data_IF_154461909835
#
_entry.id   IF_154461909835
#
_cell.length_a   1.000
_cell.length_b   1.000
_cell.length_c   1.000
_cell.angle_alpha   90.00
_cell.angle_beta   90.00
_cell.angle_gamma   90.00
#
_symmetry.space_group_name_H-M   'P 1'
#
loop_
_entity.id
_entity.type
_entity.pdbx_description
1 polymer ?
#
# COMPACT_ATOMS: atom_id res chain seq x y z
N UNK A 1 -27.72 -8.23 -13.87
CA UNK A 1 -27.75 -7.11 -14.20
C UNK A 1 -27.52 -5.94 -13.10
N UNK A 2 -26.80 -4.75 -13.73
CA UNK A 2 -26.48 -3.65 -12.30
C UNK A 2 -27.54 -3.02 -11.73
N UNK A 3 -27.45 -2.71 -10.16
CA UNK A 3 -28.72 -1.94 -10.11
C UNK A 3 -28.81 -0.31 -10.30
N UNK A 4 -29.48 0.29 -10.08
CA UNK A 4 -29.87 1.35 -10.54
C UNK A 4 -29.79 2.88 -9.43
N UNK A 5 -29.27 3.65 -9.39
CA UNK A 5 -29.39 4.90 -8.13
C UNK A 5 -31.21 4.21 -7.63
N UNK A 6 -32.13 4.20 -8.20
CA UNK A 6 -33.60 4.17 -7.35
C UNK A 6 -33.59 2.83 -6.47
N UNK A 7 -32.78 1.93 -7.02
CA UNK A 7 -32.92 0.34 -6.91
C UNK A 7 -32.01 -0.07 -5.42
N UNK A 8 -30.82 0.97 -5.67
CA UNK A 8 -30.08 1.26 -4.21
C UNK A 8 -30.33 2.35 -3.12
N UNK A 9 -31.15 2.93 -3.62
CA UNK A 9 -31.83 3.78 -2.86
C UNK A 9 -33.27 3.18 -1.90
N UNK A 10 -33.77 2.08 -2.69
CA UNK A 10 -34.51 1.14 -1.89
C UNK A 10 -34.31 0.37 -1.10
N UNK A 11 -33.49 -0.23 -1.96
CA UNK A 11 -32.37 -1.70 -1.23
C UNK A 11 -31.59 -1.67 0.21
N UNK A 12 -30.42 -0.65 -0.34
CA UNK A 12 -29.58 -0.01 0.78
C UNK A 12 -29.94 0.08 1.72
N UNK A 13 -30.91 0.44 2.05
CA UNK A 13 -31.21 0.96 3.86
C UNK A 13 -30.89 -0.34 4.82
N UNK A 14 -31.43 -1.39 3.96
CA UNK A 14 -31.49 -2.50 5.21
C UNK A 14 -29.93 -3.58 4.81
N UNK A 15 -29.18 -3.17 3.82
CA UNK A 15 -28.26 -4.17 2.99
C UNK A 15 -26.76 -3.44 3.72
N UNK A 16 -27.31 -1.79 4.07
CA UNK A 16 -25.41 -0.99 4.56
C UNK A 16 -25.84 -0.55 5.86
N UNK A 17 -25.11 -0.46 6.90
CA UNK A 17 -24.74 -0.01 7.49
C UNK A 17 -24.01 0.59 8.55
N UNK A 18 -23.85 2.32 8.97
CA UNK A 18 -25.11 3.19 8.27
C UNK A 18 -24.89 3.62 6.66
N UNK A 19 -26.36 3.60 6.39
CA UNK A 19 -27.09 3.70 5.17
C UNK A 19 -27.00 5.37 4.83
N UNK A 20 -26.47 6.31 4.38
CA UNK A 20 -27.02 7.57 3.85
C UNK A 20 -27.04 7.44 2.39
N UNK A 21 -28.27 7.96 1.85
CA UNK A 21 -28.78 8.14 0.74
C UNK A 21 -28.45 9.43 0.03
N UNK A 22 -27.39 10.25 0.26
CA UNK A 22 -26.59 10.76 -0.13
C UNK A 22 -24.65 10.01 -0.59
N UNK A 23 -24.99 9.16 -0.31
CA UNK A 23 -23.83 8.16 -0.65
C UNK A 23 -24.15 7.84 -2.16
N UNK A 24 -25.26 7.77 -2.55
CA UNK A 24 -25.40 6.88 -3.72
C UNK A 24 -24.33 7.91 -5.19
N UNK A 25 -23.61 7.39 -5.85
CA UNK A 25 -23.61 8.28 -6.96
C UNK A 25 -23.70 7.51 -8.14
N UNK A 26 -24.29 7.61 -8.97
CA UNK A 26 -25.10 7.15 -10.20
C UNK A 26 -25.56 5.82 -9.65
N UNK A 27 -24.96 4.51 -10.31
CA UNK A 27 -24.99 3.38 -10.10
C UNK A 27 -23.87 2.41 -8.74
N UNK A 28 -23.62 3.50 -8.17
CA UNK A 28 -22.43 3.17 -6.84
C UNK A 28 -23.45 3.80 -5.61
N UNK A 29 -22.91 2.94 -4.49
CA UNK A 29 -22.70 3.36 -3.11
C UNK A 29 -21.52 3.50 -3.11
N UNK A 30 -21.07 5.06 -2.53
CA UNK A 30 -19.87 5.29 -1.74
C UNK A 30 -19.77 5.06 -0.06
N UNK A 31 -18.42 4.32 -0.19
CA UNK A 31 -18.15 4.08 1.21
C UNK A 31 -16.89 4.29 1.62
N UNK A 32 -17.29 4.92 3.07
CA UNK A 32 -16.23 5.77 4.04
C UNK A 32 -14.78 4.99 3.84
N UNK A 33 -13.58 5.40 4.25
CA UNK A 33 -12.41 4.87 5.00
C UNK A 33 -12.82 5.10 6.58
N UNK A 34 -12.61 3.35 7.24
CA UNK A 34 -13.35 2.83 8.44
C UNK A 34 -11.94 3.11 9.49
N UNK A 35 -12.45 2.47 10.65
CA UNK A 35 -11.39 2.50 12.05
C UNK A 35 -10.13 1.98 12.08
N UNK A 36 -10.02 1.45 11.39
CA UNK A 36 -8.75 0.45 11.22
C UNK A 36 -7.61 0.35 9.78
N UNK A 37 -6.84 1.04 9.93
CA UNK A 37 -5.51 1.13 8.95
C UNK A 37 -4.43 0.51 9.40
N UNK A 38 -4.14 -0.59 8.36
CA UNK A 38 -2.58 -0.80 8.49
C UNK A 38 -1.82 -0.01 7.26
N UNK A 39 -0.53 -0.26 7.10
CA UNK A 39 0.41 0.57 6.18
C UNK A 39 1.83 -0.33 6.28
N UNK A 40 2.04 -1.05 5.16
CA UNK A 40 3.25 -1.89 5.59
C UNK A 40 4.59 -0.88 6.16
N UNK A 41 5.71 -1.41 6.62
CA UNK A 41 6.27 -0.84 7.20
C UNK A 41 7.64 -0.16 6.16
N UNK A 42 8.23 1.07 6.00
CA UNK A 42 8.91 1.68 5.14
C UNK A 42 10.26 1.75 5.91
N UNK A 43 11.12 1.97 5.12
CA UNK A 43 12.52 2.46 5.92
C UNK A 43 12.64 3.06 6.35
N UNK A 44 11.88 4.18 6.88
CA UNK A 44 11.52 5.13 8.10
C UNK A 44 11.57 4.47 9.41
N UNK A 45 10.54 3.38 9.87
CA UNK A 45 10.32 2.49 10.63
C UNK A 45 11.50 2.03 11.27
N UNK A 46 11.98 2.31 12.49
CA UNK A 46 13.29 1.60 12.82
C UNK A 46 13.13 0.59 13.26
N UNK A 47 11.60 -0.29 13.81
CA UNK A 47 11.83 -1.56 13.73
C UNK A 47 10.31 -2.00 13.05
N UNK A 48 10.51 -2.95 11.41
CA UNK A 48 9.24 -3.20 11.27
C UNK A 48 8.44 -4.29 11.81
N UNK A 49 8.87 -4.85 12.63
CA UNK A 49 8.26 -5.74 13.48
C UNK A 49 7.20 -5.19 14.84
N UNK A 50 7.09 -3.88 14.71
CA UNK A 50 6.43 -3.44 15.70
C UNK A 50 5.14 -2.25 14.66
N UNK A 51 5.26 -2.54 13.37
CA UNK A 51 3.91 -2.26 12.68
C UNK A 51 2.87 -3.02 13.13
N UNK A 52 1.43 -1.78 13.48
CA UNK A 52 0.47 -3.12 14.23
C UNK A 52 -0.61 -2.16 13.59
N UNK A 53 -1.78 -2.22 13.43
CA UNK A 53 -3.03 -1.68 13.02
C UNK A 53 -3.23 -1.04 13.33
N UNK A 54 -3.63 0.77 13.15
CA UNK A 54 -3.77 1.92 13.89
C UNK A 54 -4.94 2.13 13.41
N UNK A 55 -5.55 3.09 14.54
CA UNK A 55 -6.87 3.48 14.52
C UNK A 55 -7.39 4.74 14.64
N UNK A 56 -7.03 5.31 13.60
CA UNK A 56 -6.93 7.07 13.66
C UNK A 56 -8.87 7.34 13.89
N UNK A 57 -8.77 8.44 14.63
CA UNK A 57 -9.95 9.30 15.19
C UNK A 57 -10.92 9.59 13.95
N UNK A 58 -11.95 9.92 14.31
CA UNK A 58 -12.90 10.27 12.52
C UNK A 58 -12.19 11.96 12.64
N UNK A 59 -12.29 11.57 11.35
CA UNK A 59 -11.07 12.90 10.35
C UNK A 59 -9.19 13.05 10.33
N UNK A 60 -8.79 12.48 11.61
CA UNK A 60 -7.79 11.97 11.44
C UNK A 60 -6.69 11.43 10.10
N UNK A 61 -5.91 12.16 9.97
CA UNK A 61 -5.30 11.77 8.62
C UNK A 61 -4.15 10.94 8.59
N UNK A 62 -4.17 9.81 7.92
CA UNK A 62 -2.96 9.02 7.63
C UNK A 62 -2.38 8.95 6.42
N UNK A 63 -1.07 8.35 6.07
CA UNK A 63 -0.18 8.36 4.98
C UNK A 63 0.04 6.83 4.47
N UNK A 64 0.26 7.10 3.48
CA UNK A 64 0.34 5.79 2.27
C UNK A 64 1.88 6.04 1.61
N UNK A 65 2.68 5.45 2.55
CA UNK A 65 3.92 5.99 0.90
C UNK A 65 4.41 5.68 0.25
N UNK A 66 4.91 6.08 -0.88
CA UNK A 66 5.26 5.43 -2.35
C UNK A 66 5.77 3.75 -1.85
N UNK A 67 5.29 2.94 -2.29
CA UNK A 67 5.94 1.58 -2.93
C UNK A 67 5.46 0.59 -1.90
N UNK A 68 4.40 1.35 -0.81
CA UNK A 68 3.47 0.43 0.11
C UNK A 68 2.32 -0.02 0.38
N UNK A 69 2.16 -1.43 0.87
CA UNK A 69 0.74 -2.11 0.92
C UNK A 69 0.36 -1.21 2.28
N UNK A 70 -1.52 -0.70 2.29
CA UNK A 70 -1.92 -0.84 2.87
C UNK A 70 -3.26 -1.87 2.95
N UNK A 71 -3.76 -1.63 3.81
CA UNK A 71 -5.16 -2.28 4.52
C UNK A 71 -5.97 -1.28 5.09
N UNK A 72 -6.81 -1.10 4.55
CA UNK A 72 -8.07 -0.08 4.57
C UNK A 72 -9.43 -1.12 4.99
N UNK A 73 -10.59 -1.05 5.76
CA UNK A 73 -11.44 -0.85 6.16
C UNK A 73 -12.12 -0.22 5.81
N UNK A 74 -13.53 -0.33 5.08
CA UNK A 74 -14.98 0.42 5.09
C UNK A 74 -15.26 0.61 6.39
N UNK A 75 -15.98 2.11 7.03
CA UNK A 75 -16.69 2.30 7.91
C UNK A 75 -17.69 1.66 8.21
N UNK A 76 -18.61 1.36 7.22
CA UNK A 76 -19.79 0.83 6.61
C UNK A 76 -19.75 -0.44 6.80
N UNK A 77 -20.77 -1.31 7.45
CA UNK A 77 -20.99 -2.87 7.34
C UNK A 77 -22.01 -3.26 5.80
N UNK A 78 -21.17 -3.74 5.25
CA UNK A 78 -22.06 -4.26 3.65
C UNK A 78 -22.57 -5.60 3.99
N UNK A 79 -23.61 -5.61 3.36
CA UNK A 79 -24.56 -7.07 3.07
C UNK A 79 -24.56 -7.23 1.59
N UNK A 80 -23.95 -8.44 1.48
CA UNK A 80 -24.55 -8.54 -0.43
C UNK A 80 -26.27 -9.97 0.16
N UNK A 81 -26.99 -9.55 -0.42
CA UNK A 81 -27.71 -10.70 -0.45
C UNK A 81 -27.56 -11.47 -1.97
N UNK A 82 -28.84 -13.01 -1.34
CA UNK A 82 -28.01 -13.93 -2.24
C UNK A 82 -28.62 -13.82 -3.77
N UNK A 83 -28.92 -13.06 -3.86
CA UNK A 83 -29.46 -12.18 -5.66
C UNK A 83 -28.48 -11.13 -6.05
N UNK A 84 -27.96 -11.25 -5.60
CA UNK A 84 -26.63 -9.83 -6.29
C UNK A 84 -25.24 -10.55 -5.56
N UNK A 85 -23.94 -9.92 -6.42
CA UNK A 85 -23.08 -9.90 -6.23
C UNK A 85 -22.62 -8.33 -6.01
N UNK A 86 -21.55 -8.47 -5.31
CA UNK A 86 -20.96 -6.78 -4.90
C UNK A 86 -19.64 -6.38 -6.33
N UNK A 87 -19.66 -5.82 -6.51
CA UNK A 87 -18.65 -5.07 -7.39
C UNK A 87 -17.83 -3.85 -6.28
N UNK A 88 -16.40 -4.14 -6.29
CA UNK A 88 -15.70 -2.70 -5.53
C UNK A 88 -14.39 -2.65 -6.29
N UNK A 89 -14.53 -0.65 -6.16
CA UNK A 89 -13.14 -0.49 -6.84
C UNK A 89 -13.20 1.39 -5.89
N UNK A 90 -11.98 1.80 -6.24
CA UNK A 90 -11.55 2.98 -5.36
C UNK A 90 -11.87 3.91 -6.58
N UNK A 91 -12.28 5.30 -6.08
CA UNK A 91 -12.75 6.40 -7.03
C UNK A 91 -11.83 7.26 -7.54
N UNK A 92 -12.20 7.23 -9.23
CA UNK A 92 -10.76 7.67 -10.27
C UNK A 92 -9.86 8.92 -9.68
N UNK A 93 -10.62 9.80 -8.94
CA UNK A 93 -9.93 11.10 -8.08
C UNK A 93 -9.33 10.36 -6.94
N UNK A 94 -9.12 9.27 -6.42
CA UNK A 94 -7.65 8.67 -5.29
C UNK A 94 -7.00 7.89 -6.80
N UNK A 95 -7.55 6.94 -7.02
CA UNK A 95 -7.16 6.15 -8.26
C UNK A 95 -6.12 6.81 -8.76
N UNK A 96 -6.22 8.23 -9.09
CA UNK A 96 -4.85 9.20 -10.45
C UNK A 96 -4.36 9.39 -9.39
N UNK A 97 -4.07 9.66 -8.02
CA UNK A 97 -3.00 9.56 -7.26
C UNK A 97 -1.65 8.53 -7.66
N UNK A 98 -2.25 7.20 -7.81
CA UNK A 98 -1.16 6.38 -7.71
C UNK A 98 -1.92 5.18 -6.94
N UNK A 99 -2.71 5.19 -6.33
CA UNK A 99 -3.64 4.21 -5.36
C UNK A 99 -4.12 2.94 -6.26
N UNK A 100 -3.69 1.91 -6.27
CA UNK A 100 -4.22 0.79 -6.62
C UNK A 100 -4.37 -0.20 -6.10
N UNK A 101 -6.01 -0.89 -6.68
CA UNK A 101 -6.42 -1.69 -5.45
C UNK A 101 -5.65 -3.09 -5.94
N UNK A 102 -5.35 -3.90 -5.07
CA UNK A 102 -4.71 -5.22 -5.00
C UNK A 102 -5.36 -6.27 -4.53
N UNK A 103 -6.94 -6.18 -3.43
CA UNK A 103 -7.73 -6.82 -3.29
C UNK A 103 -9.09 -7.58 -4.67
N UNK A 104 -9.48 -8.39 -4.03
CA UNK A 104 -10.18 -8.83 -4.77
C UNK A 104 -11.40 -7.55 -5.65
N UNK A 105 -11.99 -8.09 -6.90
CA UNK A 105 -13.08 -7.00 -7.22
C UNK A 105 -14.56 -7.31 -7.12
N UNK A 106 -14.46 -8.41 -6.47
CA UNK A 106 -15.65 -8.42 -5.99
C UNK A 106 -16.41 -8.81 -4.98
N UNK A 107 -17.37 -9.04 -4.32
CA UNK A 107 -17.84 -9.59 -2.87
C UNK A 107 -18.86 -10.17 -3.15
N UNK A 108 -18.65 -11.52 -2.20
CA UNK A 108 -20.01 -12.68 -2.64
C UNK A 108 -21.43 -12.44 -2.02
N UNK A 109 -21.84 -13.14 -2.80
CA UNK A 109 -23.64 -13.37 -2.21
C UNK A 109 -23.76 -13.99 -1.13
N UNK A 110 -24.44 -13.31 0.27
CA UNK A 110 -24.65 -14.14 1.93
C UNK A 110 -23.24 -13.08 2.32
N UNK A 111 -22.58 -12.54 1.97
CA UNK A 111 -21.35 -11.87 2.35
C UNK A 111 -22.26 -10.50 3.58
N UNK A 112 -21.82 -10.25 4.70
CA UNK A 112 -21.74 -9.71 5.88
C UNK A 112 -20.69 -9.39 6.37
N UNK A 113 -20.44 -7.94 6.81
CA UNK A 113 -18.81 -7.39 7.40
C UNK A 113 -18.39 -5.94 6.83
N UNK A 114 -17.85 -5.65 7.61
CA UNK A 114 -16.64 -4.67 6.57
C UNK A 114 -15.75 -4.59 5.54
N UNK A 115 -15.89 -4.06 4.35
CA UNK A 115 -14.82 -4.92 3.12
C UNK A 115 -13.90 -4.34 3.40
N UNK A 116 -12.52 -4.97 3.25
CA UNK A 116 -10.82 -4.72 3.36
C UNK A 116 -10.83 -4.39 2.21
N UNK A 117 -10.03 -3.68 1.80
CA UNK A 117 -9.27 -3.32 0.58
C UNK A 117 -7.72 -2.80 0.81
N UNK A 118 -7.35 -3.86 0.26
CA UNK A 118 -5.89 -4.19 -0.04
C UNK A 118 -5.75 -3.35 -0.85
N UNK A 119 -4.62 -2.02 -0.65
CA UNK A 119 -4.12 -1.34 -1.56
C UNK A 119 -2.75 -0.80 -1.75
N UNK A 120 -2.51 -0.83 -3.43
CA UNK A 120 -0.66 -0.23 -3.05
C UNK A 120 -0.34 1.40 -3.74
N UNK A 121 0.44 1.78 -3.19
CA UNK A 121 0.95 3.15 -3.85
C UNK A 121 1.74 3.51 -5.12
N UNK A 122 1.27 2.67 -5.96
CA UNK A 122 2.40 2.96 -7.41
C UNK A 122 2.76 4.35 -7.96
N UNK A 123 2.09 5.26 -6.89
CA UNK A 123 2.41 6.78 -7.32
C UNK A 123 3.77 7.12 -6.64
N UNK A 124 4.90 8.45 -6.94
CA UNK A 124 6.12 8.74 -6.52
C UNK A 124 5.50 9.48 -5.51
N UNK A 125 4.78 9.62 -4.86
CA UNK A 125 4.62 11.04 -3.87
C UNK A 125 3.38 9.81 -3.07
N UNK A 126 3.39 10.59 -1.70
CA UNK A 126 2.67 9.82 -0.61
C UNK A 126 1.31 10.48 -0.84
N UNK A 127 0.40 9.64 -0.47
CA UNK A 127 -1.51 9.41 -0.65
C UNK A 127 -1.84 10.02 1.43
N UNK A 128 -1.94 11.04 0.99
CA UNK A 128 -2.85 11.29 2.27
C UNK A 128 -4.36 10.86 2.16
N UNK A 129 -4.90 10.44 3.36
CA UNK A 129 -5.91 9.80 3.56
C UNK A 129 -6.53 10.17 5.03
N UNK A 130 -7.96 10.08 4.93
CA UNK A 130 -8.66 10.74 6.66
C UNK A 130 -9.44 9.55 6.31
N UNK A 131 -9.65 9.30 7.95
CA UNK A 131 -10.88 8.14 8.23
C UNK A 131 -12.23 9.26 7.95
N UNK A 132 -13.00 8.26 7.75
CA UNK A 132 -14.53 8.88 7.48
C UNK A 132 -14.36 9.58 5.59
N UNK A 133 -13.61 9.54 5.14
CA UNK A 133 -13.03 10.30 3.35
C UNK A 133 -13.50 8.77 2.76
N UNK A 134 -14.59 9.56 1.76
CA UNK A 134 -15.29 8.47 0.99
C UNK A 134 -14.81 8.19 -0.77
N UNK A 135 -13.93 6.87 -0.28
CA UNK A 135 -13.15 6.71 -1.54
C UNK A 135 -12.90 5.34 -2.54
N UNK A 136 -14.10 4.90 -1.54
CA UNK A 136 -14.70 2.86 -2.19
C UNK A 136 -15.94 3.63 -2.56
N UNK A 137 -15.97 2.96 -3.79
CA UNK A 137 -16.99 2.40 -4.77
C UNK A 137 -17.32 1.18 -4.61
N UNK A 138 -19.13 0.52 -4.24
CA UNK A 138 -19.63 -0.44 -4.51
C UNK A 138 -21.07 -0.50 -5.36
N UNK A 139 -21.06 -1.50 -6.14
CA UNK A 139 -21.78 -1.51 -6.95
C UNK A 139 -22.75 -2.69 -7.01
N UNK A 140 -23.94 -3.26 -6.91
CA UNK A 140 -24.64 -4.47 -6.69
C UNK A 140 -25.06 -5.11 -8.34
N UNK A 141 -24.99 -6.42 -8.96
CA UNK A 141 -25.13 -6.41 -9.56
C UNK A 141 -25.89 -7.82 -9.24
N UNK A 142 -27.39 -8.15 -10.14
CA UNK A 142 -27.83 -9.07 -9.85
C UNK A 142 -28.06 -10.06 -10.67
N UNK A 143 -28.01 -11.42 -9.98
CA UNK A 143 -27.53 -13.04 -10.41
C UNK A 143 -28.92 -13.27 -11.10
N UNK A 144 -28.49 -14.23 -12.18
CA UNK A 144 -30.09 -14.66 -12.88
C UNK A 144 -30.89 -15.65 -11.55
N UNK A 145 -30.50 -15.95 -10.75
CA UNK A 145 -30.58 -17.08 -9.30
C UNK A 145 -30.41 -16.82 -8.22
N UNK A 146 -30.97 -16.79 -7.25
CA UNK A 146 -30.46 -16.68 -5.48
C UNK A 146 -29.07 -17.40 -5.66
N UNK A 147 -27.93 -17.18 -5.27
CA UNK A 147 -26.86 -18.34 -4.89
C UNK A 147 -27.57 -19.33 -3.70
N UNK A 148 -27.65 -20.66 -3.73
CA UNK A 148 -27.61 -21.65 -2.58
C UNK A 148 -26.44 -21.58 -1.90
N UNK A 149 -25.13 -21.05 -2.36
CA UNK A 149 -23.77 -21.12 -1.94
C UNK A 149 -23.17 -20.18 -0.98
N UNK A 150 -23.36 -20.20 0.44
CA UNK A 150 -23.49 -18.59 0.65
C UNK A 150 -21.95 -18.42 1.26
N UNK A 151 -21.24 -17.26 1.25
CA UNK A 151 -20.05 -17.21 1.64
C UNK A 151 -19.57 -17.79 3.17
N UNK A 152 -19.16 -18.49 3.67
CA UNK A 152 -19.11 -19.02 5.06
C UNK A 152 -18.60 -18.26 5.89
N UNK A 153 -17.97 -17.21 5.58
CA UNK A 153 -17.69 -16.14 6.36
C UNK A 153 -18.45 -14.94 7.21
N UNK A 154 -18.69 -15.01 8.31
CA UNK A 154 -19.73 -14.92 9.23
C UNK A 154 -18.94 -13.23 9.78
N UNK A 155 -19.92 -12.36 9.26
CA UNK A 155 -19.64 -11.12 9.84
C UNK A 155 -18.15 -10.66 10.41
N UNK A 156 -17.65 -9.78 8.85
CA UNK A 156 -16.24 -9.76 9.61
C UNK A 156 -15.94 -8.34 10.11
N UNK A 157 -15.19 -8.08 10.99
CA UNK A 157 -15.30 -6.85 11.59
C UNK A 157 -13.85 -6.60 11.01
N UNK A 158 -13.19 -5.26 11.00
CA UNK A 158 -12.00 -5.06 11.01
C UNK A 158 -11.02 -5.67 10.76
N UNK A 159 -9.88 -5.37 10.33
CA UNK A 159 -8.45 -6.28 9.20
C UNK A 159 -8.32 -7.57 10.10
N UNK A 160 -8.20 -8.51 8.94
CA UNK A 160 -7.96 -10.43 9.78
C UNK A 160 -6.28 -10.27 9.87
N UNK A 161 -6.09 -10.58 11.14
CA UNK A 161 -4.50 -10.67 11.28
C UNK A 161 -3.72 -11.52 10.05
N UNK A 162 -4.58 -13.08 9.58
CA UNK A 162 -4.06 -14.09 8.59
C UNK A 162 -3.57 -13.20 7.89
N UNK A 163 -4.61 -12.05 6.96
CA UNK A 163 -4.09 -11.29 5.90
C UNK A 163 -2.91 -10.37 5.80
N UNK A 164 -2.95 -10.30 7.10
CA UNK A 164 -1.60 -9.50 7.39
C UNK A 164 -0.38 -10.20 7.57
N UNK A 165 -0.37 -11.39 7.57
CA UNK A 165 0.93 -12.08 8.19
C UNK A 165 1.34 -12.59 6.83
N UNK A 166 1.07 -12.48 5.48
CA UNK A 166 1.26 -13.29 4.55
C UNK A 166 1.53 -11.95 3.36
N UNK A 167 2.27 -10.73 4.16
CA UNK A 167 2.09 -9.04 3.71
C UNK A 167 3.29 -8.41 4.46
N UNK A 168 3.32 -9.01 5.91
CA UNK A 168 4.16 -7.95 6.60
C UNK A 168 5.69 -8.55 6.64
N UNK A 169 6.18 -8.68 5.57
CA UNK A 169 7.66 -8.67 4.73
C UNK A 169 8.37 -7.45 5.09
N UNK A 170 9.73 -7.16 5.02
CA UNK A 170 9.90 -6.09 4.62
C UNK A 170 9.68 -6.02 3.27
N UNK A 171 8.62 -5.21 2.65
CA UNK A 171 8.74 -4.66 1.16
C UNK A 171 9.46 -3.78 0.66
N UNK A 172 10.68 -4.35 0.21
CA UNK A 172 11.62 -2.56 -0.50
C UNK A 172 10.86 -2.32 -1.69
N UNK A 173 10.30 -0.98 -1.57
CA UNK A 173 9.98 -0.40 -2.68
C UNK A 173 11.04 0.08 -3.68
N UNK A 174 10.62 0.28 -4.70
CA UNK A 174 11.39 0.26 -6.24
C UNK A 174 12.71 1.70 -6.16
N UNK A 175 11.55 2.80 -5.48
CA UNK A 175 12.45 4.04 -5.17
C UNK A 175 13.44 3.55 -4.00
N UNK A 176 12.90 3.32 -2.91
CA UNK A 176 14.32 2.01 -1.83
C UNK A 176 15.39 1.71 -2.34
N UNK A 177 15.27 0.61 -3.15
CA UNK A 177 16.10 0.36 -4.46
C UNK A 177 16.71 1.22 -4.72
N UNK A 178 16.09 2.08 -5.61
CA UNK A 178 17.05 3.49 -6.45
C UNK A 178 17.72 4.33 -5.42
N UNK A 179 17.08 4.47 -4.48
CA UNK A 179 18.21 5.27 -3.47
C UNK A 179 19.54 4.31 -2.67
N UNK A 180 18.88 2.41 -2.32
CA UNK A 180 20.55 1.79 -2.41
C UNK A 180 21.42 1.96 -3.16
N UNK A 181 20.77 1.82 -4.21
CA UNK A 181 21.70 1.47 -5.82
C UNK A 181 22.64 2.98 -6.24
N UNK A 182 22.24 4.45 -5.77
CA UNK A 182 22.92 5.84 -6.16
C UNK A 182 23.81 5.31 -4.75
N UNK A 183 23.36 4.83 -3.35
CA UNK A 183 24.29 4.92 -2.37
C UNK A 183 25.44 4.06 -2.48
N UNK A 184 25.24 2.91 -2.74
CA UNK A 184 26.28 1.91 -3.45
C UNK A 184 27.15 2.72 -4.14
N UNK A 185 26.64 3.12 -5.58
CA UNK A 185 27.23 3.99 -6.37
C UNK A 185 28.50 5.00 -5.58
N UNK A 186 27.82 6.12 -4.87
CA UNK A 186 28.31 6.98 -4.14
C UNK A 186 29.81 6.53 -3.03
N UNK A 187 29.36 5.35 -2.55
CA UNK A 187 30.24 4.72 -2.13
C UNK A 187 31.58 4.03 -2.62
N UNK A 188 31.12 3.33 -3.89
CA UNK A 188 32.09 2.81 -5.28
C UNK A 188 32.97 3.92 -5.51
N UNK A 189 32.40 5.00 -5.94
CA UNK A 189 33.13 6.24 -6.14
C UNK A 189 34.42 6.58 -5.27
N UNK A 190 33.66 6.79 -3.77
CA UNK A 190 34.87 7.49 -2.73
C UNK A 190 35.91 5.95 -2.57
N UNK A 191 35.17 4.74 -2.96
CA UNK A 191 36.62 3.91 -3.03
C UNK A 191 37.63 3.95 -4.09
N UNK A 192 37.18 4.28 -5.09
CA UNK A 192 38.06 4.71 -6.47
C UNK A 192 38.73 5.39 -6.17
N UNK A 193 38.39 6.57 -5.30
CA UNK A 193 38.87 7.66 -5.12
C UNK A 193 40.17 7.66 -4.18
N UNK A 194 40.10 6.86 -3.20
CA UNK A 194 40.91 5.98 -1.96
C UNK A 194 41.95 5.40 -3.00
N UNK A 195 41.57 4.76 -3.92
CA UNK A 195 42.43 3.52 -4.48
C UNK A 195 43.24 4.83 -5.07
N UNK A 196 42.93 5.69 -5.71
CA UNK A 196 43.89 6.53 -6.53
C UNK A 196 44.86 6.98 -5.82
N UNK A 197 44.55 7.37 -4.73
CA UNK A 197 45.49 8.34 -4.02
C UNK A 197 46.49 7.35 -3.25
N UNK A 198 45.96 5.85 -2.74
CA UNK A 198 46.88 5.53 -2.28
C UNK A 198 47.87 4.36 -3.26
N UNK A 199 47.68 4.52 -4.29
CA UNK A 199 48.29 3.92 -5.38
C UNK A 199 49.19 5.58 -6.08
N UNK A 200 48.58 6.63 -6.06
CA UNK A 200 49.57 7.63 -6.11
C UNK A 200 50.80 7.68 -4.94
N UNK A 201 50.59 7.34 -3.59
CA UNK A 201 51.26 7.23 -2.81
C UNK A 201 52.60 6.38 -2.66
N UNK A 202 51.83 5.08 -3.28
CA UNK A 202 52.76 3.66 -3.06
C UNK A 202 53.61 4.05 -4.31
N UNK A 203 53.27 5.03 -6.11
CA UNK A 203 54.18 5.66 -6.93
C UNK A 203 55.47 6.39 -6.56
N UNK A 204 54.91 7.09 -5.21
CA UNK A 204 55.86 8.34 -4.96
C UNK A 204 56.67 7.46 -3.94
N UNK A 205 56.11 6.83 -3.10
CA UNK A 205 57.34 5.88 -1.67
C UNK A 205 58.81 4.88 -3.02
N UNK A 206 57.96 3.78 -4.02
CA UNK A 206 58.65 3.43 -4.73
C UNK A 206 59.71 4.52 -5.43
N UNK A 207 59.34 5.59 -6.18
CA UNK A 207 60.22 6.76 -6.63
C UNK A 207 60.90 6.93 -5.84
N UNK A 208 61.11 7.71 -4.57
CA UNK A 208 61.69 7.55 -3.79
C UNK A 208 62.95 6.56 -2.70
N UNK A 209 61.98 5.67 -3.33
CA UNK A 209 63.09 4.64 -2.68
C UNK A 209 63.97 3.95 -3.81
N UNK A 210 63.42 3.85 -5.62
CA UNK A 210 64.10 3.45 -6.30
C UNK A 210 65.46 4.80 -6.53
N UNK A 211 65.04 5.94 -6.19
CA UNK A 211 66.21 7.26 -6.37
C UNK A 211 67.55 6.82 -5.25
N UNK A 212 66.83 6.77 -3.96
CA UNK A 212 67.49 6.35 -2.82
C UNK A 212 68.78 5.15 -3.24
N UNK A 213 68.52 4.51 -3.42
CA UNK A 213 69.25 2.86 -4.24
C UNK A 213 70.13 3.15 -5.11
N UNK A 214 69.76 3.96 -6.27
CA UNK A 214 70.56 4.64 -7.35
C UNK A 214 71.42 5.11 -6.56
N UNK A 215 70.90 6.09 -6.01
CA UNK A 215 72.65 7.19 -5.54
C UNK A 215 73.56 6.56 -4.53
N UNK A 216 72.70 5.22 -3.41
CA UNK A 216 73.80 4.49 -3.10
C UNK A 216 74.45 4.02 -3.92
N UNK A 217 74.39 3.41 -5.04
CA UNK A 217 75.39 2.36 -5.97
C UNK A 217 76.41 3.45 -6.53
N UNK A 218 76.09 4.35 -6.67
CA UNK A 218 77.08 5.60 -7.58
C UNK A 218 77.74 6.66 -6.43
N UNK A 219 77.52 6.17 -5.18
CA UNK A 219 78.88 6.90 -4.03
C UNK A 219 79.50 6.28 -3.18
N UNK A 220 79.63 4.47 -3.67
CA UNK A 220 80.24 3.40 -2.96
C UNK A 220 81.57 3.51 -3.74
#
# INVERSE_FOLDING_TARGET
MFWSSWTLAERLRDLITPFDQEHIDCAAYTLAVGGEVYVTPNEQVADPTLVTVKRPALGEHFTIPPGQFAFLVTEETVKVPEDALGLISIRAKVKFRGLVNVSGFHVDPGYFGQLTFAVFNAGPVPIHLKRGQRIFLLWYASLDRPSEKKDAIAARKGIDWNVLSGVSGELQSLAGLAKKIQALGDRIHDIEKQQKVNHALLALVAGAFLTFLLTSLFSG
#
